data_IF_221406987130
#
_entry.id   IF_221406987130
#
_cell.length_a   1.000
_cell.length_b   1.000
_cell.length_c   1.000
_cell.angle_alpha   90.00
_cell.angle_beta   90.00
_cell.angle_gamma   90.00
#
_symmetry.space_group_name_H-M   'P 1'
#
loop_
_entity.id
_entity.type
_entity.pdbx_description
1 polymer ?
#
# COMPACT_ATOMS: atom_id res chain seq x y z
N UNK A 1 -14.88 19.52 28.97
CA UNK A 1 -13.55 19.11 29.18
C UNK A 1 -13.12 18.72 28.13
N UNK A 2 -11.85 19.52 27.11
CA UNK A 2 -11.52 19.53 25.75
C UNK A 2 -10.68 18.53 25.96
N UNK A 3 -10.47 17.50 25.22
CA UNK A 3 -10.12 16.28 24.42
C UNK A 3 -8.91 16.88 23.97
N UNK A 4 -7.57 16.79 24.67
CA UNK A 4 -6.53 16.85 24.41
C UNK A 4 -5.28 15.92 24.08
N UNK A 5 -5.94 14.82 23.50
CA UNK A 5 -5.11 13.56 23.57
C UNK A 5 -6.00 12.52 22.19
N UNK A 6 -6.28 13.19 20.78
CA UNK A 6 -6.26 12.10 19.87
C UNK A 6 -5.10 12.47 19.10
N UNK A 7 -3.86 11.70 19.73
CA UNK A 7 -2.74 11.25 18.82
C UNK A 7 -2.74 11.52 17.15
N UNK A 8 -2.36 11.78 16.66
CA UNK A 8 -2.35 12.36 15.21
C UNK A 8 -2.43 11.48 14.52
N UNK A 9 -3.49 10.34 13.65
CA UNK A 9 -3.55 9.07 13.25
C UNK A 9 -2.70 9.12 12.20
N UNK A 10 -2.34 10.36 11.73
CA UNK A 10 -1.49 9.88 10.00
C UNK A 10 -0.74 11.31 9.77
N UNK A 11 0.08 11.27 8.71
CA UNK A 11 1.22 12.56 8.72
C UNK A 11 0.59 12.87 7.35
N UNK A 12 0.37 14.05 7.22
CA UNK A 12 0.00 14.39 6.28
C UNK A 12 1.23 14.70 5.34
N UNK A 13 1.17 14.58 4.12
CA UNK A 13 2.50 14.58 3.27
C UNK A 13 2.87 16.03 2.70
N UNK A 14 4.29 16.00 2.12
CA UNK A 14 4.46 17.34 1.93
C UNK A 14 4.36 17.42 0.52
N UNK A 15 4.49 19.31 0.28
CA UNK A 15 4.10 19.43 -0.98
C UNK A 15 4.34 18.95 -1.73
N UNK A 16 5.74 18.38 -2.21
CA UNK A 16 6.65 17.77 -3.04
C UNK A 16 6.01 16.04 -3.86
N UNK A 17 5.78 15.77 -2.06
CA UNK A 17 5.10 13.92 -2.63
C UNK A 17 3.81 14.19 -3.11
N UNK A 18 3.49 15.36 -2.71
CA UNK A 18 1.89 15.43 -3.20
C UNK A 18 2.03 15.40 -4.90
N UNK A 19 2.84 16.67 -5.33
CA UNK A 19 2.87 16.47 -6.76
C UNK A 19 3.27 15.55 -7.13
N UNK A 20 4.33 14.74 -6.67
CA UNK A 20 5.02 13.66 -7.04
C UNK A 20 3.63 12.01 -7.22
N UNK A 21 3.20 12.20 -6.30
CA UNK A 21 2.18 11.40 -6.47
C UNK A 21 1.43 11.46 -7.38
N UNK A 22 0.83 12.63 -8.06
CA UNK A 22 0.12 12.93 -9.05
C UNK A 22 1.03 13.15 -10.48
N UNK A 23 2.24 12.26 -10.38
CA UNK A 23 2.93 12.43 -12.10
C UNK A 23 2.92 11.19 -12.52
N UNK A 24 2.74 10.74 -13.51
CA UNK A 24 3.06 9.80 -14.85
C UNK A 24 4.64 9.14 -14.13
N UNK A 25 5.32 9.30 -13.59
CA UNK A 25 6.38 8.96 -13.27
C UNK A 25 5.79 7.70 -11.87
N UNK A 26 5.69 8.59 -10.62
CA UNK A 26 4.96 7.97 -9.97
C UNK A 26 4.37 6.53 -10.85
N UNK A 27 3.32 7.00 -11.63
CA UNK A 27 1.72 5.54 -11.88
C UNK A 27 3.05 4.41 -12.94
N UNK A 28 3.74 5.16 -13.64
CA UNK A 28 4.30 3.94 -14.86
C UNK A 28 5.22 3.10 -13.53
N UNK A 29 6.41 3.57 -12.77
CA UNK A 29 7.53 3.46 -12.13
C UNK A 29 7.35 3.07 -10.96
N UNK A 30 6.14 3.41 -10.27
CA UNK A 30 6.11 2.71 -8.80
C UNK A 30 4.61 2.09 -8.86
N UNK A 31 3.51 2.50 -9.21
CA UNK A 31 1.88 1.52 -8.73
C UNK A 31 1.77 0.87 -10.05
N UNK A 32 2.12 0.93 -11.39
CA UNK A 32 2.20 0.04 -12.42
C UNK A 32 3.33 -1.28 -12.02
N UNK A 33 4.31 -0.36 -11.40
CA UNK A 33 5.50 -1.90 -11.14
C UNK A 33 4.98 -2.75 -9.96
N UNK A 34 4.72 -2.06 -8.98
CA UNK A 34 4.11 -2.85 -7.89
C UNK A 34 2.70 -3.85 -8.39
N UNK A 35 1.90 -2.90 -9.03
CA UNK A 35 0.71 -3.95 -9.60
C UNK A 35 0.97 -5.45 -10.45
N UNK A 36 2.05 -5.10 -11.08
CA UNK A 36 2.28 -6.10 -12.16
C UNK A 36 3.11 -7.62 -11.27
N UNK A 37 3.90 -6.76 -10.22
CA UNK A 37 4.50 -7.97 -9.76
C UNK A 37 3.32 -8.52 -8.75
N UNK A 38 2.40 -7.70 -8.17
CA UNK A 38 1.92 -8.83 -7.30
C UNK A 38 0.68 -9.38 -7.63
N UNK A 39 0.41 -9.39 -9.01
CA UNK A 39 -0.54 -10.10 -10.23
C UNK A 39 0.33 -11.76 -10.02
N UNK A 40 1.35 -11.36 -10.45
CA UNK A 40 2.41 -12.51 -10.44
C UNK A 40 2.38 -13.06 -9.24
N UNK A 41 2.18 -12.44 -7.91
CA UNK A 41 1.93 -13.21 -6.74
C UNK A 41 0.87 -13.99 -6.69
N UNK A 42 0.12 -13.55 -6.91
CA UNK A 42 -1.60 -14.59 -6.54
C UNK A 42 -0.89 -16.03 -7.35
N UNK A 43 -1.40 -17.27 -6.31
CA UNK A 43 -1.21 -18.04 -6.54
C UNK A 43 -1.94 -18.75 -7.47
N UNK A 44 -1.70 -19.72 -8.81
CA UNK A 44 -2.30 -19.99 -9.89
C UNK A 44 -3.97 -20.62 -9.29
N UNK A 45 -4.17 -21.04 -8.11
CA UNK A 45 -5.46 -22.04 -8.04
C UNK A 45 -6.04 -20.96 -7.03
N UNK A 46 -5.63 -19.53 -7.01
CA UNK A 46 -6.32 -18.88 -6.18
C UNK A 46 -7.47 -18.19 -7.11
N UNK A 47 -8.71 -17.12 -6.56
CA UNK A 47 -9.55 -16.28 -7.82
C UNK A 47 -8.36 -15.63 -8.15
N UNK A 48 -8.80 -15.10 -9.47
CA UNK A 48 -8.10 -13.91 -10.37
C UNK A 48 -8.77 -12.97 -10.19
N UNK A 49 -10.55 -12.76 -10.13
CA UNK A 49 -11.27 -12.02 -10.20
C UNK A 49 -11.90 -11.64 -8.73
N UNK A 50 -12.18 -10.35 -8.77
CA UNK A 50 -12.65 -10.24 -6.92
C UNK A 50 -13.94 -9.13 -7.21
N UNK A 51 -15.17 -9.41 -7.07
CA UNK A 51 -16.38 -8.74 -7.22
C UNK A 51 -16.25 -7.10 -6.48
N UNK A 52 -15.77 -7.10 -4.99
CA UNK A 52 -15.56 -6.00 -4.33
C UNK A 52 -13.95 -5.67 -3.95
N UNK A 53 -13.71 -4.38 -4.41
CA UNK A 53 -12.81 -4.32 -3.98
C UNK A 53 -12.45 -3.27 -2.67
N UNK A 54 -11.45 -3.53 -2.18
CA UNK A 54 -11.25 -1.97 -0.97
C UNK A 54 -9.61 -1.32 -1.51
N UNK A 55 -9.86 -0.53 -1.76
CA UNK A 55 -8.68 0.63 -2.61
C UNK A 55 -7.90 1.34 -0.66
N UNK A 56 -6.96 1.39 -0.15
CA UNK A 56 -6.55 2.06 1.12
C UNK A 56 -5.56 2.77 0.30
N UNK A 57 -5.53 4.33 0.85
CA UNK A 57 -5.34 5.39 1.00
C UNK A 57 -5.12 5.17 -0.80
N UNK A 58 -6.32 6.13 -1.35
CA UNK A 58 -6.83 5.97 -2.56
C UNK A 58 -5.56 7.23 -3.09
N UNK A 59 -5.44 8.08 -2.70
CA UNK A 59 -4.84 9.21 -2.78
C UNK A 59 -5.65 10.05 -4.07
N UNK A 60 -4.65 10.23 -4.75
CA UNK A 60 -5.28 10.70 -6.46
C UNK A 60 -6.25 9.88 -7.15
N UNK A 61 -6.61 8.41 -6.69
CA UNK A 61 -7.29 7.79 -7.83
C UNK A 61 -6.70 6.77 -8.79
N UNK A 62 -5.28 7.22 -8.79
CA UNK A 62 -4.46 6.65 -10.17
C UNK A 62 -4.93 4.89 -9.78
N UNK A 63 -4.46 4.44 -8.51
CA UNK A 63 -5.42 2.91 -8.29
C UNK A 63 -6.31 2.60 -9.15
N UNK A 64 -7.43 3.10 -8.73
CA UNK A 64 -8.77 3.04 -9.09
C UNK A 64 -8.70 3.08 -10.63
N UNK A 65 -7.97 3.37 -11.73
CA UNK A 65 -7.88 2.81 -13.23
C UNK A 65 -7.53 1.73 -13.30
N UNK A 66 -5.97 1.34 -12.60
CA UNK A 66 -5.50 0.19 -12.54
C UNK A 66 -6.68 -0.82 -11.81
N UNK A 67 -7.25 -1.31 -11.03
CA UNK A 67 -7.56 -1.48 -10.64
C UNK A 67 -9.01 -2.04 -11.43
N UNK A 68 -9.76 -1.24 -11.45
CA UNK A 68 -10.56 -1.06 -12.39
C UNK A 68 -10.45 -2.33 -13.95
N UNK A 69 -9.33 -1.64 -14.58
CA UNK A 69 -8.54 -2.46 -16.01
C UNK A 69 -8.38 -4.05 -15.76
N UNK A 70 -7.36 -3.78 -14.54
CA UNK A 70 -7.29 -5.51 -14.14
C UNK A 70 -7.66 -6.47 -14.15
N UNK A 71 -8.92 -6.33 -12.77
CA UNK A 71 -9.20 -6.68 -11.96
C UNK A 71 -11.16 -6.84 -12.48
N UNK A 72 -11.58 -5.88 -13.24
CA UNK A 72 -13.27 -5.91 -13.42
C UNK A 72 -14.18 -6.36 -12.38
N UNK A 73 -13.53 -5.22 -10.80
CA UNK A 73 -14.55 -5.69 -10.44
C UNK A 73 -16.15 -5.26 -10.21
N UNK A 74 -17.26 -5.41 -9.93
CA UNK A 74 -18.47 -4.43 -10.06
C UNK A 74 -18.18 -3.55 -9.24
N UNK A 75 -17.78 -3.48 -7.99
CA UNK A 75 -17.62 -2.52 -7.07
C UNK A 75 -15.97 -1.84 -6.93
N UNK A 76 -15.55 -0.19 -6.48
CA UNK A 76 -14.08 -0.25 -5.85
C UNK A 76 -14.32 0.45 -4.83
N UNK A 77 -14.40 0.20 -3.32
CA UNK A 77 -14.75 1.14 -2.15
C UNK A 77 -13.41 2.01 -2.11
N UNK A 78 -12.94 3.45 -2.49
CA UNK A 78 -12.08 4.16 -2.36
C UNK A 78 -11.96 5.08 -1.26
N UNK A 79 -10.74 4.49 -0.27
CA UNK A 79 -10.67 4.81 1.00
C UNK A 79 -9.51 5.48 1.19
N UNK A 80 -9.65 6.69 1.56
CA UNK A 80 -8.47 7.60 2.10
C UNK A 80 -8.87 8.54 3.60
N UNK A 81 -7.92 8.74 4.45
CA UNK A 81 -8.55 9.90 5.56
C UNK A 81 -7.62 11.39 5.41
N UNK A 82 -7.97 11.89 4.29
CA UNK A 82 -7.97 12.97 3.69
C UNK A 82 -9.02 13.39 2.63
N UNK A 83 -10.01 14.17 2.90
CA UNK A 83 -10.83 14.43 2.16
C UNK A 83 -10.70 15.45 1.37
N UNK A 84 -9.91 16.37 1.37
CA UNK A 84 -9.37 16.95 -0.11
C UNK A 84 -9.01 15.87 -0.90
N UNK A 85 -8.05 15.36 -1.01
CA UNK A 85 -7.44 14.04 -1.58
C UNK A 85 -8.73 13.10 -2.34
N UNK A 86 -9.36 12.68 -1.27
CA UNK A 86 -10.79 12.18 -2.13
C UNK A 86 -11.71 12.94 -2.89
N UNK A 87 -11.59 14.25 -2.93
CA UNK A 87 -11.90 14.77 -4.15
C UNK A 87 -11.49 15.00 -5.21
N UNK A 88 -10.23 14.78 -5.49
CA UNK A 88 -9.44 14.90 -6.41
C UNK A 88 -9.89 13.37 -6.86
N UNK A 89 -9.54 12.12 -6.21
CA UNK A 89 -9.94 11.42 -6.92
C UNK A 89 -10.91 10.82 -7.90
N UNK A 90 -11.80 12.14 -7.61
CA UNK A 90 -13.34 11.60 -8.80
C UNK A 90 -13.01 11.77 -10.11
N UNK A 91 -12.61 12.71 -10.41
CA UNK A 91 -12.25 12.93 -11.52
C UNK A 91 -11.46 11.34 -12.62
N UNK A 92 -10.30 10.90 -11.73
CA UNK A 92 -10.29 9.62 -12.50
C UNK A 92 -11.42 8.53 -11.84
N UNK A 93 -12.13 8.61 -10.94
CA UNK A 93 -12.77 7.22 -10.67
C UNK A 93 -13.93 7.71 -12.18
N UNK A 94 -14.39 8.48 -12.28
CA UNK A 94 -15.37 8.71 -14.10
C UNK A 94 -14.73 8.35 -14.95
N UNK A 95 -13.69 7.79 -15.03
CA UNK A 95 -13.10 7.27 -16.25
C UNK A 95 -13.10 5.43 -15.97
N UNK A 96 -13.37 5.24 -14.99
CA UNK A 96 -13.83 3.90 -14.37
C UNK A 96 -15.14 2.90 -15.12
N UNK A 97 -15.15 2.05 -14.88
CA UNK A 97 -16.76 1.01 -15.36
C UNK A 97 -17.14 0.33 -14.15
N UNK A 98 -16.72 0.01 -13.04
CA UNK A 98 -17.05 -0.27 -12.08
C UNK A 98 -17.48 0.75 -11.12
N UNK A 99 -18.65 0.73 -10.17
CA UNK A 99 -19.19 1.77 -9.34
C UNK A 99 -18.80 1.97 -8.23
N UNK A 100 -17.87 3.31 -8.23
CA UNK A 100 -17.09 3.58 -7.31
C UNK A 100 -17.18 4.10 -6.10
N UNK A 101 -17.39 4.13 -4.78
CA UNK A 101 -17.90 4.37 -3.22
C UNK A 101 -16.51 4.76 -2.45
N UNK A 102 -16.55 5.98 -2.56
CA UNK A 102 -15.57 6.87 -1.69
C UNK A 102 -15.91 7.16 0.30
N UNK A 103 -14.97 6.35 0.56
CA UNK A 103 -14.92 6.52 2.05
C UNK A 103 -14.03 7.50 2.95
N UNK A 104 -14.35 8.17 3.75
CA UNK A 104 -13.49 9.09 4.44
C UNK A 104 -13.39 8.55 5.55
N UNK A 105 -11.88 8.12 5.70
CA UNK A 105 -11.69 7.56 7.59
C UNK A 105 -10.66 7.05 7.33
N UNK A 106 -9.99 6.43 8.64
CA UNK A 106 -9.00 5.98 8.67
C UNK A 106 -8.86 4.46 8.94
N UNK A 107 -8.43 3.98 8.25
CA UNK A 107 -7.65 2.57 7.55
C UNK A 107 -7.73 1.80 9.28
N UNK A 108 -7.58 2.22 10.63
CA UNK A 108 -7.47 1.47 11.72
C UNK A 108 -8.66 1.59 12.46
N UNK A 109 -9.71 2.32 11.89
CA UNK A 109 -11.18 2.04 12.17
C UNK A 109 -12.31 2.27 10.71
N UNK A 110 -12.30 1.01 10.17
CA UNK A 110 -13.13 1.24 8.89
C UNK A 110 -14.58 1.04 8.58
N UNK A 111 -15.46 1.92 8.45
CA UNK A 111 -16.74 1.86 8.23
C UNK A 111 -16.91 1.31 7.16
N UNK A 112 -17.10 -0.20 7.43
CA UNK A 112 -17.71 -1.13 6.62
C UNK A 112 -17.84 -2.25 7.31
N UNK A 113 -18.97 -3.31 6.60
CA UNK A 113 -19.67 -4.55 7.84
C UNK A 113 -18.35 -5.63 7.52
N UNK A 114 -18.12 -6.59 8.28
CA UNK A 114 -17.39 -7.75 8.60
C UNK A 114 -17.66 -8.39 7.08
N UNK A 115 -16.66 -8.48 6.72
CA UNK A 115 -16.75 -10.10 5.54
C UNK A 115 -17.23 -9.32 4.21
N UNK A 116 -17.15 -8.45 4.16
CA UNK A 116 -17.80 -7.84 2.80
C UNK A 116 -16.59 -7.46 1.97
N UNK A 117 -15.61 -7.55 1.59
CA UNK A 117 -14.33 -6.88 0.60
C UNK A 117 -13.86 -8.80 0.14
N UNK A 118 -14.37 -8.81 -1.30
CA UNK A 118 -12.78 -9.68 -1.65
C UNK A 118 -11.85 -9.74 -1.74
N UNK A 119 -11.20 -8.50 -1.80
CA UNK A 119 -9.68 -8.13 -2.00
C UNK A 119 -9.32 -6.48 -1.74
N UNK A 120 -8.49 -6.53 -0.95
CA UNK A 120 -7.67 -5.18 -0.46
C UNK A 120 -6.73 -5.03 -1.39
N UNK A 121 -6.55 -4.11 -1.89
CA UNK A 121 -5.13 -3.43 -2.31
C UNK A 121 -4.51 -2.22 -1.37
N UNK A 122 -3.78 -2.49 -0.62
CA UNK A 122 -2.39 -1.26 0.11
C UNK A 122 -1.58 -1.12 -0.84
N UNK A 123 -1.16 0.09 -1.15
CA UNK A 123 -0.15 0.21 -2.08
C UNK A 123 0.84 1.57 -1.24
N UNK A 124 1.96 1.47 -0.72
CA UNK A 124 2.86 2.64 -0.62
C UNK A 124 1.49 3.22 0.38
N UNK A 125 0.96 3.58 1.66
CA UNK A 125 0.13 3.77 2.19
C UNK A 125 0.36 3.51 3.75
N UNK A 126 0.86 1.85 3.86
CA UNK A 126 0.64 1.67 5.22
C UNK A 126 1.63 2.12 6.06
N UNK A 127 2.82 2.45 5.40
CA UNK A 127 3.31 3.04 6.46
C UNK A 127 3.80 4.49 6.48
N UNK A 128 2.57 5.15 6.23
CA UNK A 128 1.63 6.66 7.06
C UNK A 128 0.96 5.71 7.98
N UNK A 129 0.75 5.20 8.23
CA UNK A 129 -0.88 4.33 9.48
C UNK A 129 0.23 4.53 10.96
N UNK A 130 -0.28 5.38 11.63
CA UNK A 130 0.20 5.53 12.93
C UNK A 130 0.08 4.25 13.57
N UNK A 131 -1.19 3.49 13.76
CA UNK A 131 -2.04 2.62 14.70
C UNK A 131 -1.78 1.45 13.27
N UNK A 132 -0.71 0.76 12.84
CA UNK A 132 -0.34 -0.27 12.13
C UNK A 132 -1.43 -1.53 12.50
N UNK A 133 -0.75 -2.17 13.92
CA UNK A 133 -1.56 -2.70 14.58
C UNK A 133 -2.84 -3.26 14.38
N UNK A 134 -4.06 -2.22 14.33
CA UNK A 134 -5.49 -1.91 14.40
C UNK A 134 -5.47 -1.84 12.87
N UNK A 135 -4.89 -1.30 12.48
CA UNK A 135 -4.95 -1.44 10.54
C UNK A 135 -4.89 -2.45 10.45
N UNK A 136 -4.34 -3.99 10.35
CA UNK A 136 -4.01 -4.79 9.97
C UNK A 136 -5.33 -5.39 10.43
N UNK A 137 -5.68 -5.50 11.98
CA UNK A 137 -7.56 -6.30 12.13
C UNK A 137 -8.09 -5.79 11.73
N UNK A 138 -8.38 -4.88 11.34
CA UNK A 138 -9.25 -4.03 10.18
C UNK A 138 -9.23 -4.83 8.90
N UNK A 139 -8.17 -4.85 8.80
CA UNK A 139 -8.14 -5.69 6.98
C UNK A 139 -8.73 -7.04 7.26
N UNK A 140 -8.46 -7.56 8.70
CA UNK A 140 -9.17 -8.78 8.54
C UNK A 140 -10.17 -8.65 8.84
N UNK A 141 -10.83 -7.99 9.36
CA UNK A 141 -11.98 -7.63 9.77
C UNK A 141 -13.26 -8.05 8.23
N UNK A 142 -12.69 -6.97 7.89
CA UNK A 142 -13.85 -6.53 6.37
C UNK A 142 -13.78 -7.07 5.39
N UNK A 143 -12.45 -7.93 5.29
CA UNK A 143 -12.09 -9.05 4.38
C UNK A 143 -13.04 -10.54 4.72
N UNK A 144 -13.44 -10.95 3.27
CA UNK A 144 -14.35 -12.26 3.30
C UNK A 144 -13.52 -13.66 3.64
N UNK A 145 -14.25 -14.34 4.02
CA UNK A 145 -12.91 -15.94 3.78
C UNK A 145 -12.59 -15.99 2.85
N UNK A 146 -11.19 -16.39 2.76
CA UNK A 146 -10.60 -16.56 1.27
C UNK A 146 -10.43 -15.37 0.17
N UNK A 147 -10.90 -14.25 0.99
CA UNK A 147 -10.58 -12.81 1.12
C UNK A 147 -8.70 -12.66 0.60
N UNK A 148 -8.20 -11.77 0.03
CA UNK A 148 -7.04 -11.87 -0.58
C UNK A 148 -6.30 -10.03 0.06
N UNK A 149 -5.44 -9.73 0.47
CA UNK A 149 -4.55 -8.27 0.36
C UNK A 149 -3.65 -8.20 -0.59
N UNK A 150 -3.39 -7.41 -1.56
CA UNK A 150 -2.33 -6.98 -2.08
C UNK A 150 -1.82 -5.73 -1.34
N UNK A 151 -0.53 -6.07 -1.22
CA UNK A 151 0.44 -5.35 -0.37
C UNK A 151 1.73 -5.11 -1.14
N UNK A 152 1.77 -3.45 -0.91
CA UNK A 152 3.22 -3.31 -1.89
C UNK A 152 3.62 -1.67 -1.04
N UNK A 153 4.72 -2.14 0.15
CA UNK A 153 5.29 -0.89 0.92
C UNK A 153 6.49 -0.72 0.72
N UNK A 154 6.85 0.51 1.12
CA UNK A 154 7.96 0.96 1.28
C UNK A 154 8.59 0.49 2.87
N UNK A 155 9.83 -0.22 2.85
CA UNK A 155 10.42 -0.61 4.02
C UNK A 155 11.22 0.44 5.29
N UNK A 156 12.03 0.35 5.93
CA UNK A 156 12.55 1.30 7.41
C UNK A 156 13.51 1.95 6.48
N UNK A 157 14.20 1.02 5.97
CA UNK A 157 16.07 1.22 5.28
C UNK A 157 15.26 2.42 4.17
N UNK A 158 14.39 2.63 3.19
CA UNK A 158 14.18 3.39 2.35
C UNK A 158 13.31 4.48 2.91
N UNK A 159 12.16 4.35 3.77
CA UNK A 159 11.89 5.52 4.61
C UNK A 159 12.86 6.54 5.32
N UNK A 160 14.07 5.88 5.95
CA UNK A 160 14.91 6.57 6.48
C UNK A 160 16.37 6.92 6.08
N UNK A 161 15.95 6.69 4.35
CA UNK A 161 16.91 7.59 3.63
C UNK A 161 17.16 9.01 3.64
N UNK A 162 18.22 9.80 3.64
CA UNK A 162 18.45 11.24 3.84
C UNK A 162 17.67 11.75 2.76
N UNK A 163 17.59 11.32 1.39
CA UNK A 163 16.51 12.18 0.40
C UNK A 163 15.25 11.63 0.57
N UNK A 164 14.50 10.34 1.28
CA UNK A 164 13.28 10.47 1.61
C UNK A 164 12.70 11.32 2.57
N UNK A 165 13.61 11.35 3.80
CA UNK A 165 13.40 12.41 4.88
C UNK A 165 13.25 13.86 4.56
N UNK A 166 14.31 13.93 3.71
CA UNK A 166 13.87 15.59 2.85
C UNK A 166 12.74 15.50 2.09
N UNK A 167 12.41 14.85 1.08
CA UNK A 167 11.25 15.23 0.61
C UNK A 167 10.26 14.61 0.66
N UNK A 168 9.65 13.86 1.64
CA UNK A 168 8.29 13.11 1.85
C UNK A 168 8.38 13.04 3.51
N UNK A 169 7.45 13.11 3.95
CA UNK A 169 6.99 13.32 5.48
C UNK A 169 6.09 12.14 5.75
N UNK A 170 6.73 11.43 6.90
CA UNK A 170 6.49 9.74 7.42
C UNK A 170 6.51 9.95 9.08
N UNK A 171 5.75 8.93 9.46
CA UNK A 171 5.60 8.53 10.99
C UNK A 171 7.31 7.81 11.18
N UNK A 172 7.93 8.30 11.57
CA UNK A 172 9.06 7.58 11.55
C UNK A 172 9.26 6.66 12.50
N UNK A 173 8.34 6.56 13.93
CA UNK A 173 8.55 5.58 14.61
C UNK A 173 7.63 4.26 14.15
N UNK A 174 6.78 4.99 13.44
CA UNK A 174 6.11 2.91 12.99
C UNK A 174 6.88 2.15 11.75
N UNK A 175 8.03 2.83 11.30
CA UNK A 175 8.40 2.02 10.46
C UNK A 175 8.86 0.43 10.36
N UNK A 176 8.75 -0.30 9.61
CA UNK A 176 8.95 -1.57 9.31
C UNK A 176 10.17 -2.13 8.62
N UNK A 177 11.11 -3.21 8.62
CA UNK A 177 11.49 -3.86 7.94
C UNK A 177 10.27 -4.68 7.07
N UNK A 178 10.63 -5.69 6.22
CA UNK A 178 10.24 -6.48 5.27
C UNK A 178 9.49 -7.68 6.52
N UNK A 179 10.52 -8.40 6.85
CA UNK A 179 10.36 -9.24 8.59
C UNK A 179 9.50 -8.87 9.43
N UNK A 180 9.25 -7.64 9.76
CA UNK A 180 8.61 -6.72 11.14
C UNK A 180 6.97 -6.81 10.53
N UNK A 181 6.90 -6.63 9.00
CA UNK A 181 5.40 -6.28 8.21
C UNK A 181 4.88 -8.09 8.11
N UNK A 182 6.12 -8.78 7.92
CA UNK A 182 5.48 -10.27 7.64
C UNK A 182 5.14 -10.48 8.80
N UNK A 183 5.55 -10.61 10.07
CA UNK A 183 5.31 -10.71 11.75
C UNK A 183 4.37 -9.70 11.76
N UNK A 184 3.88 -8.39 11.84
CA UNK A 184 2.51 -8.28 11.34
C UNK A 184 1.39 -9.17 11.11
N UNK A 185 1.75 -9.05 9.51
CA UNK A 185 0.53 -10.07 8.78
C UNK A 185 0.31 -11.15 9.48
N UNK A 186 1.21 -11.83 9.99
CA UNK A 186 0.88 -13.34 10.49
C UNK A 186 0.43 -13.33 12.03
N UNK A 187 0.45 -12.12 12.75
CA UNK A 187 0.13 -11.84 14.09
C UNK A 187 -1.56 -12.01 14.33
N UNK A 188 -1.65 -11.33 13.21
CA UNK A 188 -2.93 -11.09 12.39
C UNK A 188 -3.44 -12.00 11.86
N UNK A 189 -3.36 -13.23 11.98
CA UNK A 189 -3.96 -14.50 11.52
C UNK A 189 -3.87 -14.59 9.79
N UNK A 190 -3.56 -13.99 9.14
CA UNK A 190 -3.36 -14.19 7.46
C UNK A 190 -2.28 -15.31 7.57
N UNK A 191 -2.79 -15.90 6.29
CA UNK A 191 -1.66 -16.88 5.59
C UNK A 191 -0.58 -16.19 5.03
N UNK A 192 0.32 -16.10 4.89
CA UNK A 192 1.52 -15.58 3.91
C UNK A 192 2.46 -16.62 3.15
N UNK A 193 2.67 -17.06 2.51
CA UNK A 193 3.54 -18.25 1.73
C UNK A 193 4.63 -17.07 1.18
N UNK A 194 5.90 -17.70 1.19
CA UNK A 194 7.39 -17.24 0.51
C UNK A 194 7.12 -17.05 -0.45
N UNK A 195 6.72 -18.15 -1.43
CA UNK A 195 6.24 -17.89 -2.80
C UNK A 195 5.51 -16.86 -3.21
N UNK A 196 4.45 -16.32 -2.33
CA UNK A 196 3.68 -14.87 -2.07
C UNK A 196 4.47 -13.48 -1.70
N UNK A 197 5.50 -13.49 -1.81
CA UNK A 197 6.50 -12.06 -1.03
C UNK A 197 7.59 -12.20 -2.02
N UNK A 198 7.70 -10.90 -2.55
CA UNK A 198 9.39 -10.68 -3.36
C UNK A 198 9.34 -9.02 -2.24
N UNK A 199 10.46 -8.88 -2.83
CA UNK A 199 11.50 -7.59 -1.73
C UNK A 199 12.23 -7.01 -3.64
N UNK A 200 11.69 -6.36 -4.13
CA UNK A 200 12.12 -5.66 -5.50
C UNK A 200 12.92 -4.49 -4.64
N UNK A 201 14.49 -4.86 -4.99
CA UNK A 201 15.37 -3.49 -4.79
C UNK A 201 15.78 -2.55 -5.86
N UNK A 202 14.53 -2.14 -6.36
CA UNK A 202 14.80 -1.00 -7.82
C UNK A 202 15.31 -0.13 -7.67
N UNK A 203 16.14 0.81 -8.85
CA UNK A 203 17.32 1.57 -8.64
C UNK A 203 17.03 2.97 -7.64
N UNK A 204 15.14 3.61 -7.82
CA UNK A 204 14.60 4.52 -6.89
C UNK A 204 15.02 4.28 -5.38
N UNK A 205 14.16 2.79 -5.23
CA UNK A 205 14.51 2.64 -3.70
C UNK A 205 15.34 2.41 -2.89
N UNK A 206 16.75 2.09 -3.89
CA UNK A 206 17.98 2.68 -2.84
C UNK A 206 18.19 4.31 -2.08
N UNK A 207 19.03 3.56 -1.19
CA UNK A 207 19.30 5.16 -0.35
C UNK A 207 19.89 6.34 -1.16
N UNK A 208 20.97 5.89 -2.46
CA UNK A 208 21.61 6.50 -2.67
C UNK A 208 21.14 6.67 -4.33
N UNK A 209 19.73 6.09 -4.81
CA UNK A 209 19.29 6.56 -6.13
C UNK A 209 19.93 5.17 -7.36
N UNK A 210 20.89 4.34 -6.49
CA UNK A 210 21.54 3.42 -7.44
C UNK A 210 22.85 4.08 -8.19
N UNK A 211 23.46 5.39 -7.62
CA UNK A 211 24.70 6.01 -8.02
C UNK A 211 25.76 5.26 -7.47
N UNK A 212 25.94 4.79 -6.30
CA UNK A 212 27.00 3.95 -6.09
C UNK A 212 27.33 2.61 -6.90
N UNK A 213 26.41 2.12 -7.39
CA UNK A 213 26.47 0.79 -8.50
C UNK A 213 26.51 0.99 -9.80
N UNK A 214 26.43 1.97 -9.87
CA UNK A 214 26.60 3.07 -11.20
C UNK A 214 27.81 3.24 -11.67
N UNK A 215 28.76 3.40 -10.40
CA UNK A 215 29.85 4.25 -10.38
C UNK A 215 30.55 3.43 -10.01
N UNK A 216 30.76 2.25 -9.47
CA UNK A 216 31.81 1.10 -8.93
C UNK A 216 31.43 -0.16 -9.35
N UNK A 217 30.27 -0.55 -10.32
CA UNK A 217 29.45 -2.25 -10.42
C UNK A 217 29.43 -3.12 -9.54
N UNK A 218 29.52 -2.71 -8.43
CA UNK A 218 28.96 -3.06 -6.80
C UNK A 218 27.70 -3.29 -7.10
N UNK A 219 26.96 -4.45 -6.90
CA UNK A 219 25.30 -4.58 -6.44
C UNK A 219 25.37 -4.77 -4.80
N UNK A 220 24.55 -4.39 -3.87
CA UNK A 220 24.43 -5.00 -2.48
C UNK A 220 24.51 -6.53 -2.49
N UNK A 221 24.76 -7.50 -1.82
CA UNK A 221 24.34 -9.16 -1.19
C UNK A 221 23.24 -9.07 -1.34
N UNK A 222 21.95 -9.84 -1.65
CA UNK A 222 20.59 -9.91 -1.41
C UNK A 222 20.63 -10.53 0.23
N UNK A 223 21.65 -11.15 0.16
CA UNK A 223 21.46 -12.40 1.63
C UNK A 223 21.53 -11.26 2.62
N UNK A 224 22.30 -10.44 2.65
CA UNK A 224 23.28 -9.18 4.01
C UNK A 224 22.04 -7.87 3.93
N UNK A 225 21.57 -7.22 2.96
CA UNK A 225 21.24 -6.08 3.06
C UNK A 225 20.15 -6.30 3.49
N UNK A 226 19.47 -5.05 4.48
CA UNK A 226 18.00 -4.86 4.18
C UNK A 226 17.06 -4.18 3.47
N UNK A 227 16.01 -4.69 3.05
CA UNK A 227 15.31 -4.72 2.08
C UNK A 227 14.38 -3.37 2.04
N UNK A 228 14.60 -2.82 1.06
CA UNK A 228 13.51 -1.22 0.76
C UNK A 228 12.53 -1.67 0.23
N UNK A 229 12.03 -2.59 -0.04
CA UNK A 229 10.66 -2.58 -0.56
C UNK A 229 9.95 -3.82 -0.45
N UNK A 230 8.48 -4.15 0.36
CA UNK A 230 7.98 -5.21 0.41
C UNK A 230 7.07 -5.56 -0.90
N UNK A 231 6.70 -6.46 -1.72
CA UNK A 231 5.28 -6.74 -2.32
C UNK A 231 4.85 -8.53 -1.43
N UNK A 232 3.99 -8.23 -0.78
CA UNK A 232 3.14 -10.06 -0.33
C UNK A 232 1.19 -10.02 -1.10
N UNK A 233 0.99 -10.76 -0.98
CA UNK A 233 -0.07 -11.42 -1.59
C UNK A 233 -0.61 -12.17 0.25
N UNK A 234 -1.29 -12.03 0.36
CA UNK A 234 -1.90 -13.21 1.90
C UNK A 234 -3.29 -12.95 2.00
N UNK A 235 -3.51 -14.37 2.35
CA UNK A 235 -5.08 -14.29 2.42
C UNK A 235 -5.64 -14.59 4.04
N UNK A 236 -6.97 -14.04 4.06
CA UNK A 236 -8.13 -14.56 5.25
C UNK A 236 -8.46 -16.06 5.17
N UNK A 237 -8.14 -16.93 5.75
CA UNK A 237 -8.63 -18.37 6.49
C UNK A 237 -9.67 -18.27 5.78
#
# INVERSE_FOLDING_TARGET
>A
MTNKNKKQAWVKESKFGDWFLDTNTWVVHVLKRALNDLQQLIPIDKPQNFDVILDIGTGFGHSLLELDSRFSPSSIVALDVDPDVVNKAKNNAEQCSSDIKFLVCNAAEIDLADNSIDMIFCHQTFHHIVDQESAIKEFYRVLKPGGCVLFAESCRRYIHSFIIKLLFRHPMSVQKTDLEYLTLIKNANFLVNESSVSTPFLWWSREDLGIWETITGKVEDPKTREETLINAVFYKP
#
